data_IF_698294676957
#
_entry.id   IF_698294676957
#
_cell.length_a   1.000
_cell.length_b   1.000
_cell.length_c   1.000
_cell.angle_alpha   90.00
_cell.angle_beta   90.00
_cell.angle_gamma   90.00
#
_symmetry.space_group_name_H-M   'P 1'
#
loop_
_entity.id
_entity.type
_entity.pdbx_description
1 polymer ?
#
# COMPACT_ATOMS: atom_id res chain seq x y z
N UNK A 1 -13.21 4.22 -9.69
CA UNK A 1 -13.41 3.20 -9.39
C UNK A 1 -11.73 2.62 -9.85
N UNK A 2 -11.18 2.52 -8.98
CA UNK A 2 -9.87 1.14 -9.36
C UNK A 2 -10.46 0.30 -9.76
N UNK A 3 -9.66 -0.06 -10.85
CA UNK A 3 -9.82 -2.17 -11.51
C UNK A 3 -9.87 -2.94 -10.69
N UNK A 4 -10.47 -3.89 -10.48
CA UNK A 4 -10.60 -4.80 -9.55
C UNK A 4 -9.17 -5.56 -9.01
N UNK A 5 -8.47 -6.08 -10.43
CA UNK A 5 -7.04 -6.91 -10.04
C UNK A 5 -5.94 -5.22 -9.58
N UNK A 6 -6.45 -4.05 -9.84
CA UNK A 6 -5.51 -2.99 -9.45
C UNK A 6 -5.75 -2.82 -7.63
N UNK A 7 -6.73 -2.91 -7.42
CA UNK A 7 -7.55 -2.92 -5.70
C UNK A 7 -6.37 -3.89 -5.08
N UNK A 8 -6.46 -5.24 -5.41
CA UNK A 8 -6.15 -6.39 -4.83
C UNK A 8 -4.76 -6.08 -5.14
N UNK A 9 -3.65 -5.68 -5.94
CA UNK A 9 -3.03 -5.57 -5.68
C UNK A 9 -2.14 -4.16 -4.72
N UNK A 10 -2.29 -3.44 -5.16
CA UNK A 10 -2.52 -2.19 -4.44
C UNK A 10 -2.74 -2.53 -2.95
N UNK A 11 -3.33 -3.60 -2.04
CA UNK A 11 -3.58 -3.82 -1.29
C UNK A 11 -2.80 -4.60 -0.61
N UNK A 12 -2.57 -5.49 -1.42
CA UNK A 12 -1.71 -6.72 -1.01
C UNK A 12 -0.27 -5.98 -0.94
N UNK A 13 0.38 -4.93 -1.73
CA UNK A 13 1.15 -4.27 -1.69
C UNK A 13 1.33 -3.51 -0.11
N UNK A 14 0.50 -3.00 0.50
CA UNK A 14 -0.09 -1.87 1.11
C UNK A 14 0.37 -2.90 2.84
N UNK A 15 -0.40 -4.35 2.71
CA UNK A 15 -0.47 -4.90 3.68
C UNK A 15 1.29 -5.54 3.54
N UNK A 16 2.00 -5.67 3.23
CA UNK A 16 3.29 -5.76 3.52
C UNK A 16 4.19 -4.92 3.62
N UNK A 17 3.76 -3.78 3.41
CA UNK A 17 4.86 -2.81 3.83
C UNK A 17 4.71 -2.21 5.31
N UNK A 18 2.97 -2.69 5.37
CA UNK A 18 2.92 -2.10 7.06
C UNK A 18 3.23 -2.86 8.04
N UNK A 19 4.44 -4.10 7.54
CA UNK A 19 4.36 -4.92 8.73
C UNK A 19 5.34 -4.03 9.63
N UNK A 20 6.34 -3.39 9.32
CA UNK A 20 7.10 -2.64 10.22
C UNK A 20 7.20 -1.08 10.16
N UNK A 21 5.92 -0.63 10.13
CA UNK A 21 5.67 0.63 9.89
C UNK A 21 4.03 1.08 10.88
N UNK A 22 4.04 2.03 11.67
CA UNK A 22 2.56 2.37 12.07
C UNK A 22 1.60 2.85 10.86
N UNK A 23 0.47 2.40 11.02
CA UNK A 23 0.07 2.51 9.61
C UNK A 23 -1.40 2.81 10.02
N UNK A 24 -2.41 3.68 9.16
CA UNK A 24 -3.74 4.19 9.30
C UNK A 24 -4.48 3.93 7.94
N UNK A 25 -5.47 3.04 7.66
CA UNK A 25 -6.12 2.25 6.65
C UNK A 25 -7.84 3.09 6.92
N UNK A 26 -7.59 4.14 6.25
CA UNK A 26 -9.29 4.69 6.46
C UNK A 26 -9.77 4.21 4.96
N UNK A 27 -10.80 3.12 5.24
CA UNK A 27 -11.70 2.24 4.31
C UNK A 27 -12.98 2.62 4.65
N UNK A 28 -14.18 2.23 3.57
CA UNK A 28 -15.03 2.00 3.72
C UNK A 28 -15.77 0.47 3.09
N UNK A 29 -14.28 -0.44 3.23
CA UNK A 29 -14.46 -1.35 2.28
C UNK A 29 -14.31 -2.53 3.59
N UNK A 30 -14.77 -3.46 4.77
CA UNK A 30 -14.49 -4.01 6.10
C UNK A 30 -13.35 -5.31 4.68
N UNK A 31 -14.05 -5.52 4.13
CA UNK A 31 -13.21 -6.81 3.69
C UNK A 31 -11.43 -6.64 3.21
N UNK A 32 -11.37 -5.32 3.22
CA UNK A 32 -9.75 -5.09 3.42
C UNK A 32 -9.13 -5.26 4.44
N UNK A 33 -9.78 -5.52 5.53
CA UNK A 33 -9.30 -5.46 7.22
C UNK A 33 -9.52 -6.66 7.43
N UNK A 34 -7.89 -7.24 7.90
CA UNK A 34 -7.77 -8.79 8.70
C UNK A 34 -8.48 -9.19 9.61
N UNK A 35 -8.81 -10.36 10.35
CA UNK A 35 -9.28 -10.30 11.61
C UNK A 35 -8.07 -10.16 13.01
N UNK A 36 -6.55 -9.55 12.91
CA UNK A 36 -6.44 -9.18 13.41
C UNK A 36 -6.24 -7.58 13.58
N UNK A 37 -6.57 -7.11 12.74
CA UNK A 37 -6.69 -5.62 12.89
C UNK A 37 -7.39 -4.90 13.71
N UNK A 38 -6.83 -3.96 14.38
CA UNK A 38 -7.63 -2.92 15.21
C UNK A 38 -8.64 -1.87 14.32
N UNK A 39 -9.64 -1.97 14.92
CA UNK A 39 -10.31 -1.09 14.29
C UNK A 39 -11.31 -0.29 14.48
N UNK A 40 -11.28 1.35 14.32
CA UNK A 40 -12.37 2.21 15.26
C UNK A 40 -13.29 2.70 13.79
N UNK A 41 -14.27 2.70 14.54
CA UNK A 41 -15.50 3.15 13.57
C UNK A 41 -16.04 4.36 14.08
N UNK A 42 -16.28 5.27 13.37
CA UNK A 42 -16.53 6.97 13.61
C UNK A 42 -17.72 6.38 13.25
N UNK A 43 -19.01 7.34 13.57
CA UNK A 43 -20.45 7.72 13.63
C UNK A 43 -20.45 9.25 14.27
N UNK A 44 -21.46 10.06 13.33
CA UNK A 44 -21.56 11.58 13.71
C UNK A 44 -20.14 12.51 14.14
N UNK A 45 -19.32 12.08 13.69
CA UNK A 45 -18.00 12.69 14.19
C UNK A 45 -17.40 12.18 15.83
N UNK A 46 -18.36 11.28 15.85
CA UNK A 46 -17.49 9.70 17.34
C UNK A 46 -16.87 8.73 16.71
N UNK A 47 -15.41 8.21 18.26
CA UNK A 47 -15.80 6.99 17.88
C UNK A 47 -17.03 6.09 18.73
N UNK A 48 -17.65 5.78 17.26
CA UNK A 48 -19.15 4.50 17.93
C UNK A 48 -18.46 3.07 18.04
N UNK A 49 -17.69 2.00 18.01
CA UNK A 49 -17.13 0.97 18.20
C UNK A 49 -15.34 1.42 18.05
N UNK A 50 -14.62 0.37 18.74
CA UNK A 50 -13.28 0.17 18.63
C UNK A 50 -13.10 -1.10 19.19
N UNK A 51 -12.14 -1.78 18.65
CA UNK A 51 -11.79 -3.28 18.99
C UNK A 51 -10.80 -4.21 18.07
N UNK A 52 -10.73 -5.36 18.30
CA UNK A 52 -10.23 -6.44 17.03
C UNK A 52 -11.43 -6.58 15.77
N UNK A 53 -11.32 -6.41 14.99
CA UNK A 53 -11.81 -6.81 14.05
C UNK A 53 -12.73 -8.29 14.58
N UNK A 54 -11.90 -9.44 14.86
CA UNK A 54 -12.82 -10.41 14.99
C UNK A 54 -13.39 -10.65 16.39
N UNK A 55 -12.96 -9.93 17.12
CA UNK A 55 -13.74 -9.50 18.18
C UNK A 55 -15.27 -8.55 18.12
N UNK A 56 -15.03 -8.03 16.94
CA UNK A 56 -15.97 -6.66 16.98
C UNK A 56 -17.37 -7.49 15.88
N UNK A 57 -17.00 -8.51 14.91
CA UNK A 57 -17.47 -9.59 14.67
C UNK A 57 -18.29 -10.38 15.31
N UNK A 58 -18.08 -10.94 16.32
CA UNK A 58 -18.80 -11.77 17.27
C UNK A 58 -20.03 -11.43 18.18
N UNK A 59 -20.06 -9.90 17.94
CA UNK A 59 -20.89 -8.95 18.80
C UNK A 59 -22.16 -8.58 18.07
N UNK A 60 -23.94 -8.54 18.51
CA UNK A 60 -24.37 -7.97 17.89
C UNK A 60 -24.57 -6.44 17.75
N UNK A 61 -23.41 -6.02 16.83
CA UNK A 61 -23.66 -4.34 17.34
C UNK A 61 -23.10 -3.98 15.69
N UNK A 62 -22.98 -2.23 15.71
CA UNK A 62 -23.35 -1.56 14.70
C UNK A 62 -21.72 -1.94 13.78
N UNK A 63 -20.95 -2.66 14.19
CA UNK A 63 -20.20 -2.94 13.39
C UNK A 63 -20.52 -4.33 12.09
N UNK A 64 -21.03 -5.08 13.08
CA UNK A 64 -21.52 -6.74 12.60
C UNK A 64 -22.57 -6.09 11.68
N UNK A 65 -23.78 -5.16 12.02
CA UNK A 65 -24.42 -5.08 11.15
C UNK A 65 -23.84 -4.48 9.70
N UNK A 66 -22.93 -3.46 9.96
CA UNK A 66 -22.63 -2.99 8.44
C UNK A 66 -21.65 -3.46 7.71
N UNK A 67 -20.79 -4.85 8.36
CA UNK A 67 -20.00 -6.02 7.83
C UNK A 67 -21.13 -7.32 7.38
N UNK A 68 -22.33 -7.47 7.54
CA UNK A 68 -23.33 -8.03 6.90
C UNK A 68 -24.09 -7.43 5.86
N UNK A 69 -24.14 -6.51 5.46
CA UNK A 69 -24.64 -4.97 4.60
C UNK A 69 -24.19 -5.53 3.54
N UNK A 70 -22.46 -5.19 4.17
CA UNK A 70 -21.37 -5.13 2.88
C UNK A 70 -21.14 -6.73 2.52
N UNK A 71 -21.25 -7.90 3.29
CA UNK A 71 -21.14 -8.72 2.50
C UNK A 71 -22.65 -9.61 1.94
N UNK A 72 -23.71 -8.92 1.98
CA UNK A 72 -24.70 -9.15 0.98
C UNK A 72 -24.46 -8.15 -0.44
N UNK A 73 -24.29 -7.22 -0.41
CA UNK A 73 -23.53 -6.54 -1.81
C UNK A 73 -22.90 -6.77 -2.47
N UNK A 74 -21.94 -7.39 -1.56
CA UNK A 74 -20.67 -7.61 -2.33
C UNK A 74 -20.69 -9.36 -2.28
N UNK A 75 -20.79 -9.44 -3.81
CA UNK A 75 -20.68 -10.86 -4.28
C UNK A 75 -19.32 -11.20 -4.53
N UNK A 76 -18.08 -11.90 -4.20
CA UNK A 76 -17.09 -12.25 -4.19
C UNK A 76 -15.85 -11.37 -3.63
N UNK A 77 -14.85 -11.30 -3.01
CA UNK A 77 -13.68 -12.55 -3.22
C UNK A 77 -13.68 -13.13 -1.68
N UNK A 78 -13.25 -14.58 -2.66
CA UNK A 78 -13.22 -15.48 -1.26
C UNK A 78 -11.52 -15.29 -1.13
N UNK A 79 -11.08 -15.57 0.14
CA UNK A 79 -9.47 -15.05 0.02
C UNK A 79 -8.32 -16.79 -0.18
N UNK A 80 -8.88 -17.21 -1.84
CA UNK A 80 -8.16 -18.55 -2.40
C UNK A 80 -7.26 -18.03 -3.24
N UNK A 81 -7.01 -16.67 -3.61
CA UNK A 81 -5.62 -16.11 -3.99
C UNK A 81 -4.75 -15.78 -3.23
N UNK A 82 -4.32 -15.93 -1.87
CA UNK A 82 -3.63 -15.40 -1.05
C UNK A 82 -2.50 -16.08 -1.16
N UNK A 83 -2.48 -16.94 -1.55
CA UNK A 83 -0.48 -17.42 -2.03
C UNK A 83 -0.23 -17.53 -3.03
N UNK A 84 -0.74 -17.27 -3.96
CA UNK A 84 -0.45 -16.60 -5.71
C UNK A 84 -0.12 -15.26 -5.91
N UNK A 85 -0.58 -14.30 -5.03
CA UNK A 85 -0.17 -12.90 -5.39
C UNK A 85 0.65 -12.32 -4.39
N UNK A 86 1.49 -12.71 -3.23
CA UNK A 86 2.74 -12.35 -2.66
C UNK A 86 3.72 -12.67 -3.55
N UNK A 87 3.95 -13.66 -4.01
CA UNK A 87 4.95 -14.26 -5.03
C UNK A 87 4.83 -13.20 -6.01
N UNK A 88 3.75 -13.11 -6.68
CA UNK A 88 3.75 -11.75 -8.02
C UNK A 88 4.15 -10.48 -7.26
N UNK A 89 3.68 -9.79 -5.96
CA UNK A 89 4.21 -8.77 -5.58
C UNK A 89 5.43 -8.94 -5.18
N UNK A 90 6.31 -9.84 -4.55
CA UNK A 90 7.66 -9.82 -4.31
C UNK A 90 8.46 -9.47 -5.71
N UNK A 91 8.00 -10.37 -6.48
CA UNK A 91 8.78 -10.39 -7.97
C UNK A 91 8.43 -9.24 -8.84
N UNK A 92 7.31 -8.65 -8.56
CA UNK A 92 7.34 -6.65 -8.65
C UNK A 92 8.50 -6.01 -8.01
N UNK A 93 8.16 -5.81 -6.58
CA UNK A 93 9.05 -5.20 -6.22
C UNK A 93 10.46 -5.53 -6.44
N UNK A 94 10.86 -6.57 -6.12
CA UNK A 94 12.44 -6.97 -7.19
C UNK A 94 12.92 -6.12 -8.25
N UNK A 95 11.93 -6.63 -9.13
CA UNK A 95 12.03 -5.61 -10.35
C UNK A 95 12.11 -4.19 -10.38
N UNK A 96 11.10 -3.26 -9.58
CA UNK A 96 10.78 -1.84 -9.86
C UNK A 96 13.15 -2.05 -8.64
N UNK A 97 13.40 -2.76 -7.72
CA UNK A 97 14.30 -2.51 -6.87
C UNK A 97 15.35 -2.10 -7.82
N UNK A 98 15.40 -3.17 -8.91
CA UNK A 98 16.74 -3.63 -9.47
C UNK A 98 16.15 -2.00 -10.77
N UNK A 99 15.00 -1.77 -11.36
CA UNK A 99 14.92 -0.57 -12.60
C UNK A 99 16.00 0.58 -11.70
N UNK A 100 15.65 0.89 -10.23
CA UNK A 100 15.82 2.18 -10.01
C UNK A 100 17.14 2.17 -9.35
N UNK A 101 17.74 1.11 -9.85
CA UNK A 101 18.95 0.73 -9.31
C UNK A 101 20.32 1.43 -10.33
N UNK A 102 19.35 0.70 -11.67
CA UNK A 102 20.21 1.22 -12.99
C UNK A 102 19.72 2.45 -13.68
N UNK A 103 18.84 3.08 -13.00
CA UNK A 103 18.68 4.62 -13.32
C UNK A 103 19.46 5.18 -12.45
N UNK A 104 19.72 4.74 -11.33
CA UNK A 104 20.33 5.71 -10.05
C UNK A 104 22.06 5.59 -10.53
N UNK A 105 22.17 4.65 -11.17
CA UNK A 105 23.66 4.04 -12.21
C UNK A 105 24.01 5.14 -13.56
N UNK A 106 22.94 5.25 -14.26
CA UNK A 106 23.08 5.89 -14.87
C UNK A 106 23.20 7.73 -15.04
N UNK A 107 22.13 7.93 -13.90
CA UNK A 107 22.63 9.39 -13.42
C UNK A 107 23.76 9.54 -13.21
N UNK A 108 24.27 8.59 -12.41
CA UNK A 108 25.94 8.53 -12.09
C UNK A 108 26.73 8.87 -12.63
N UNK A 109 26.72 8.21 -13.74
CA UNK A 109 27.38 8.49 -15.23
C UNK A 109 27.33 9.47 -15.63
N UNK A 110 25.83 10.15 -15.91
CA UNK A 110 25.61 11.50 -16.22
C UNK A 110 26.49 12.42 -15.41
N UNK A 111 26.32 12.40 -14.44
CA UNK A 111 27.15 13.45 -13.38
C UNK A 111 28.17 13.17 -12.82
N UNK A 112 29.34 12.06 -13.48
CA UNK A 112 30.26 12.11 -13.40
C UNK A 112 31.18 12.89 -14.33
N UNK A 113 30.22 12.51 -15.68
CA UNK A 113 30.54 12.79 -17.54
C UNK A 113 30.61 14.74 -17.27
N UNK A 114 29.82 15.38 -16.35
CA UNK A 114 29.54 16.57 -16.49
C UNK A 114 30.59 17.43 -15.24
N UNK A 115 31.41 16.78 -14.40
CA UNK A 115 32.42 17.03 -13.84
C UNK A 115 33.38 17.29 -13.94
N UNK A 116 34.15 16.57 -15.39
CA UNK A 116 35.20 17.30 -16.26
C UNK A 116 34.64 18.22 -17.36
N UNK A 117 33.76 19.03 -17.39
CA UNK A 117 33.76 20.30 -18.13
C UNK A 117 33.99 21.34 -17.50
N UNK A 118 35.33 21.71 -17.13
CA UNK A 118 35.71 22.99 -16.07
C UNK A 118 35.82 24.12 -17.21
N UNK A 119 35.02 24.54 -17.04
CA UNK A 119 34.92 26.07 -17.83
C UNK A 119 36.15 27.01 -17.85
N UNK A 120 37.49 26.77 -18.49
CA UNK A 120 38.49 27.65 -18.51
C UNK A 120 38.16 28.97 -18.74
N UNK A 121 37.97 29.92 -17.55
CA UNK A 121 37.80 31.15 -18.08
C UNK A 121 39.84 31.75 -18.50
N UNK A 122 39.53 32.12 -19.91
CA UNK A 122 40.61 32.64 -20.53
C UNK A 122 40.55 34.24 -19.60
N UNK A 123 41.68 34.51 -18.71
CA UNK A 123 41.83 35.88 -18.10
C UNK A 123 42.95 36.05 -19.21
N UNK A 124 42.93 37.40 -20.00
CA UNK A 124 43.46 38.39 -21.06
C UNK A 124 44.10 38.96 -20.41
N UNK A 125 45.50 39.10 -20.50
CA UNK A 125 46.35 39.91 -19.53
C UNK A 125 46.58 41.61 -20.85
N UNK A 126 46.01 42.41 -20.13
CA UNK A 126 46.40 43.79 -20.55
C UNK A 126 46.22 44.38 -21.33
#
# INVERSE_FOLDING_TARGET
MLDVMSCILVFEVIKLWHQNMNTIVITYDLSQIDSEDFVYMLKDGTVAEQGYHNKLKSFPNQFSQVLLLQSATRCFQEKVEEMLVPILVEVILEQQDMEKQEELEDVKCSTRALKHQSVVHSTATR
#
